data_IF_109894686577
#
_entry.id   IF_109894686577
#
_cell.length_a   1.000
_cell.length_b   1.000
_cell.length_c   1.000
_cell.angle_alpha   90.00
_cell.angle_beta   90.00
_cell.angle_gamma   90.00
#
_symmetry.space_group_name_H-M   'P 1'
#
loop_
_entity.id
_entity.type
_entity.pdbx_description
1 polymer ?
#
# COMPACT_ATOMS: atom_id res chain seq x y z
N UNK A 1 6.43 -8.74 37.46
CA UNK A 1 6.37 -9.28 35.95
C UNK A 1 4.87 -8.69 35.06
N UNK A 2 5.33 -7.53 33.87
CA UNK A 2 4.17 -7.00 34.02
C UNK A 2 3.70 -7.76 32.49
N UNK A 3 2.37 -8.05 32.86
CA UNK A 3 1.76 -8.50 31.57
C UNK A 3 1.66 -8.03 30.57
N UNK A 4 2.22 -8.29 29.34
CA UNK A 4 2.05 -7.68 28.28
C UNK A 4 0.18 -8.18 27.65
N UNK A 5 -0.13 -6.77 27.67
CA UNK A 5 -1.48 -6.98 26.81
C UNK A 5 -0.94 -7.37 25.51
N UNK A 6 -1.28 -8.37 24.67
CA UNK A 6 -1.63 -8.77 23.47
C UNK A 6 -2.62 -8.27 22.84
N UNK A 7 -2.13 -6.94 21.88
CA UNK A 7 -3.53 -6.06 21.16
C UNK A 7 -3.68 -7.52 20.31
N UNK A 8 -5.06 -7.48 19.96
CA UNK A 8 -5.46 -8.52 18.58
C UNK A 8 -4.77 -8.41 17.51
N UNK A 9 -3.92 -9.42 17.11
CA UNK A 9 -3.70 -9.40 15.35
C UNK A 9 -4.21 -8.46 14.54
N UNK A 10 -4.30 -7.03 14.24
CA UNK A 10 -5.29 -6.55 13.22
C UNK A 10 -4.73 -6.89 11.94
N UNK A 11 -6.05 -7.49 11.71
CA UNK A 11 -6.00 -7.75 10.12
C UNK A 11 -5.48 -7.21 9.23
N UNK A 12 -4.30 -6.74 9.15
CA UNK A 12 -4.03 -5.96 8.04
C UNK A 12 -3.77 -6.59 6.63
N UNK A 13 -3.72 -6.15 5.74
CA UNK A 13 -3.59 -6.98 4.20
C UNK A 13 -2.18 -7.21 3.82
N UNK A 14 -1.73 -8.02 3.02
CA UNK A 14 -0.10 -7.66 2.57
C UNK A 14 0.08 -6.99 2.21
N UNK A 15 1.66 -6.07 2.77
CA UNK A 15 2.02 -5.51 1.45
C UNK A 15 3.63 -4.94 2.44
N UNK A 16 4.18 -3.76 2.07
CA UNK A 16 5.90 -3.44 2.65
C UNK A 16 5.24 -2.35 3.34
N UNK A 17 6.34 -1.67 4.22
CA UNK A 17 6.47 -0.88 4.78
C UNK A 17 7.87 -0.31 4.34
N UNK A 18 7.87 1.11 3.61
CA UNK A 18 8.86 1.45 2.76
C UNK A 18 8.94 3.28 3.44
N UNK A 19 10.64 3.48 3.39
CA UNK A 19 10.57 5.02 3.57
C UNK A 19 11.38 5.76 2.32
N UNK A 20 10.67 6.58 1.65
CA UNK A 20 10.79 6.66 0.19
C UNK A 20 10.15 8.30 0.17
N UNK A 21 10.45 8.75 -1.39
CA UNK A 21 10.09 9.87 -2.00
C UNK A 21 8.96 9.03 -3.06
N UNK A 22 8.12 10.49 -3.46
CA UNK A 22 6.95 10.31 -3.85
C UNK A 22 7.13 9.42 -5.69
N UNK A 23 9.01 10.10 -5.85
CA UNK A 23 9.68 9.98 -7.30
C UNK A 23 9.53 8.55 -7.20
N UNK A 24 10.36 7.73 -6.16
CA UNK A 24 10.71 6.68 -6.05
C UNK A 24 9.20 5.58 -5.70
N UNK A 25 8.19 5.94 -5.77
CA UNK A 25 7.45 5.34 -5.90
C UNK A 25 6.75 5.08 -6.99
N UNK A 26 6.68 6.00 -7.63
CA UNK A 26 6.25 6.14 -9.35
C UNK A 26 7.03 5.47 -10.24
N UNK A 27 8.43 5.57 -9.99
CA UNK A 27 9.00 4.37 -10.57
C UNK A 27 8.71 3.05 -10.52
N UNK A 28 8.54 2.77 -8.85
CA UNK A 28 8.40 1.11 -8.47
C UNK A 28 7.00 1.00 -9.30
N UNK A 29 6.02 1.77 -9.37
CA UNK A 29 4.53 1.57 -9.90
C UNK A 29 5.02 1.35 -11.50
N UNK A 30 5.84 1.83 -12.10
CA UNK A 30 6.41 2.00 -13.86
C UNK A 30 7.22 0.09 -13.84
N UNK A 31 7.70 -0.15 -12.27
CA UNK A 31 8.01 -1.34 -13.35
C UNK A 31 6.94 -2.80 -12.64
N UNK A 32 6.69 -2.36 -11.79
CA UNK A 32 5.16 -3.25 -11.35
C UNK A 32 3.97 -3.78 -12.23
N UNK A 33 3.13 -2.13 -12.74
CA UNK A 33 2.11 -1.99 -13.02
C UNK A 33 2.46 -2.20 -14.84
N UNK A 34 1.38 -2.86 -16.01
CA UNK A 34 1.61 -2.01 -16.94
C UNK A 34 0.44 -0.78 -17.07
N UNK A 35 0.75 -0.07 -18.31
CA UNK A 35 0.13 1.53 -18.18
C UNK A 35 -1.04 1.96 -17.46
N UNK A 36 -0.54 2.83 -16.41
CA UNK A 36 -1.21 3.21 -15.50
C UNK A 36 -1.64 4.74 -15.53
N UNK A 37 -2.97 5.11 -14.80
CA UNK A 37 -3.30 6.24 -14.43
C UNK A 37 -2.56 6.64 -12.74
N UNK A 38 -2.57 7.43 -12.32
CA UNK A 38 -2.25 8.09 -11.09
C UNK A 38 -3.20 8.90 -10.83
N UNK A 39 -3.44 9.07 -8.87
CA UNK A 39 -4.47 9.58 -8.32
C UNK A 39 -4.16 10.05 -6.81
N UNK A 40 -4.31 10.74 -6.19
CA UNK A 40 -4.47 11.01 -4.85
C UNK A 40 -5.63 10.35 -4.59
N UNK A 41 -5.83 9.81 -3.86
CA UNK A 41 -7.11 9.88 -2.94
C UNK A 41 -6.98 10.32 -1.49
N UNK A 42 -7.91 11.53 -0.77
CA UNK A 42 -7.57 12.12 0.53
C UNK A 42 -8.03 10.80 1.21
N UNK A 43 -7.59 10.96 2.88
CA UNK A 43 -8.20 10.12 3.58
C UNK A 43 -9.76 10.22 4.14
N UNK A 44 -10.63 11.47 3.18
CA UNK A 44 -11.88 11.41 3.18
C UNK A 44 -12.72 10.50 2.08
N UNK A 45 -11.95 10.38 0.99
CA UNK A 45 -11.97 9.50 -0.14
C UNK A 45 -12.73 10.33 -1.28
N UNK A 46 -12.06 11.30 -1.15
CA UNK A 46 -12.19 12.37 -1.94
C UNK A 46 -10.78 11.97 -2.99
N UNK A 47 -11.13 12.09 -4.53
CA UNK A 47 -10.24 11.77 -5.26
C UNK A 47 -9.54 12.86 -5.96
N UNK A 48 -8.35 13.51 -6.02
CA UNK A 48 -7.66 14.37 -6.14
C UNK A 48 -6.43 14.01 -7.24
N UNK A 49 -6.25 15.06 -8.33
CA UNK A 49 -5.39 15.48 -8.99
C UNK A 49 -4.28 14.56 -8.81
N UNK A 50 -2.82 13.84 -8.91
CA UNK A 50 -1.61 13.26 -8.92
C UNK A 50 -0.97 14.22 -8.56
N UNK A 51 -0.81 15.78 -8.54
CA UNK A 51 0.10 16.83 -8.21
C UNK A 51 -0.77 17.48 -6.92
N UNK A 52 -1.51 16.62 -6.21
CA UNK A 52 -1.87 17.50 -4.61
C UNK A 52 -1.10 17.08 -3.68
N UNK A 53 -1.15 17.63 -2.63
CA UNK A 53 -0.13 17.68 -1.89
C UNK A 53 -0.65 16.68 -0.69
N UNK A 54 -0.06 15.79 -0.09
CA UNK A 54 -0.06 14.44 0.36
C UNK A 54 0.20 14.78 1.82
N UNK A 55 -1.11 14.40 2.64
CA UNK A 55 -0.99 14.31 4.23
C UNK A 55 -1.05 12.48 4.33
N UNK A 56 -0.85 12.67 5.61
CA UNK A 56 -1.11 11.47 6.74
C UNK A 56 -2.24 10.67 6.38
N UNK A 57 -2.43 9.82 6.13
CA UNK A 57 -3.77 9.01 5.79
C UNK A 57 -4.15 9.29 4.54
N UNK A 58 -3.64 9.57 3.40
CA UNK A 58 -3.94 10.01 2.09
C UNK A 58 -3.37 9.03 1.11
N UNK A 59 -3.64 8.34 0.25
CA UNK A 59 -2.79 7.46 -0.49
C UNK A 59 -2.64 8.09 -2.06
N UNK A 60 -1.96 7.59 -2.70
CA UNK A 60 -1.25 7.29 -3.68
C UNK A 60 -1.87 6.21 -4.71
N UNK A 61 -2.67 5.90 -5.50
CA UNK A 61 -3.22 5.04 -5.90
C UNK A 61 -2.66 4.72 -7.36
N UNK A 62 -2.05 3.46 -8.12
CA UNK A 62 -1.89 3.46 -9.15
C UNK A 62 -2.16 2.23 -9.78
N UNK A 63 -3.40 2.34 -10.72
CA UNK A 63 -4.16 2.10 -11.47
C UNK A 63 -4.36 1.53 -12.78
N UNK A 64 -3.98 0.19 -13.03
CA UNK A 64 -3.59 -0.24 -15.26
C UNK A 64 -5.04 0.02 -15.60
N UNK A 65 -4.77 0.67 -16.49
CA UNK A 65 -5.80 1.00 -17.83
C UNK A 65 -6.11 -0.50 -18.40
N UNK A 66 -6.89 -0.56 -17.80
CA UNK A 66 -7.46 -2.02 -18.02
C UNK A 66 -8.82 -2.56 -17.89
N UNK A 67 -9.55 -2.64 -19.31
CA UNK A 67 -11.01 -3.25 -18.80
C UNK A 67 -11.39 -4.19 -17.87
N UNK A 68 -10.63 -5.26 -17.61
CA UNK A 68 -11.07 -6.30 -16.78
C UNK A 68 -9.96 -6.55 -15.45
N UNK A 69 -10.11 -6.91 -14.30
CA UNK A 69 -8.96 -6.95 -13.26
C UNK A 69 -8.32 -5.77 -12.86
N UNK A 70 -7.86 -4.58 -13.09
CA UNK A 70 -7.20 -3.74 -13.32
C UNK A 70 -6.44 -3.94 -11.96
N UNK A 71 -5.00 -4.12 -12.21
CA UNK A 71 -4.19 -3.85 -11.23
C UNK A 71 -3.95 -2.68 -10.05
N UNK A 72 -3.84 -2.68 -9.26
CA UNK A 72 -3.61 -1.26 -8.06
C UNK A 72 -2.47 -1.89 -7.38
N UNK A 73 -1.93 -0.72 -7.40
CA UNK A 73 -0.53 -0.27 -6.63
C UNK A 73 -1.29 1.15 -5.51
N UNK A 74 -1.75 0.58 -4.67
CA UNK A 74 -1.93 1.51 -3.01
C UNK A 74 -0.85 1.78 -1.92
N UNK A 75 -0.16 2.74 -2.32
CA UNK A 75 0.61 3.78 -0.99
C UNK A 75 0.09 4.63 -0.60
N UNK A 76 0.03 4.35 1.11
CA UNK A 76 -0.93 5.16 1.92
C UNK A 76 0.57 5.58 2.33
N UNK A 77 -0.01 7.14 2.61
CA UNK A 77 0.79 7.83 3.79
C UNK A 77 1.01 7.77 5.55
N UNK A 78 1.91 6.80 6.16
CA UNK A 78 1.53 6.52 7.56
C UNK A 78 1.94 7.16 8.07
N UNK A 79 3.67 7.96 8.19
CA UNK A 79 4.27 8.47 9.05
C UNK A 79 4.99 9.69 7.78
N UNK A 80 5.82 11.02 8.40
CA UNK A 80 6.56 11.73 7.81
C UNK A 80 6.28 13.43 8.43
N UNK A 81 8.10 13.84 8.80
CA UNK A 81 7.97 15.22 8.85
C UNK A 81 8.36 15.61 8.18
N UNK A 82 8.30 17.43 8.01
CA UNK A 82 8.69 18.33 6.92
C UNK A 82 9.97 18.19 7.07
N UNK A 83 10.83 17.32 6.30
CA UNK A 83 12.14 17.65 5.92
C UNK A 83 12.80 15.93 5.77
N UNK A 84 11.78 15.02 6.58
CA UNK A 84 12.52 13.60 6.31
C UNK A 84 11.18 12.97 5.29
N UNK A 85 12.11 11.43 4.53
CA UNK A 85 11.58 11.14 3.86
C UNK A 85 10.01 10.66 4.30
N UNK A 86 9.04 10.60 3.42
CA UNK A 86 7.67 9.73 4.48
C UNK A 86 7.92 8.51 4.31
N UNK A 87 7.21 7.32 5.41
CA UNK A 87 7.20 6.82 5.61
C UNK A 87 5.57 6.34 4.71
N UNK A 88 5.60 4.99 4.22
CA UNK A 88 4.64 4.66 3.55
C UNK A 88 3.98 3.24 3.46
N UNK A 89 3.03 2.75 3.70
CA UNK A 89 2.41 1.42 3.62
C UNK A 89 1.99 1.07 2.20
N UNK A 90 2.83 0.01 1.40
CA UNK A 90 2.11 0.05 -0.11
C UNK A 90 1.76 -1.54 0.16
N UNK A 91 0.35 -1.64 -0.73
CA UNK A 91 -0.29 -2.69 -0.91
C UNK A 91 -0.33 -2.77 -2.12
N UNK A 92 -0.13 -4.13 -3.01
CA UNK A 92 -0.82 -4.73 -4.39
C UNK A 92 -2.30 -5.13 -4.28
N UNK A 93 -3.39 -5.06 -4.49
CA UNK A 93 -4.40 -5.06 -4.82
C UNK A 93 -5.30 -5.15 -6.40
N UNK A 94 -6.09 -5.84 -6.76
CA UNK A 94 -6.61 -5.69 -8.12
C UNK A 94 -8.43 -5.74 -7.33
N UNK A 95 -9.12 -4.81 -8.15
CA UNK A 95 -10.70 -4.36 -8.42
C UNK A 95 -11.68 -5.93 -8.72
N UNK A 96 -11.80 -5.94 -7.27
CA UNK A 96 -12.83 -7.44 -7.22
C UNK A 96 -14.12 -6.73 -8.10
N UNK A 97 -14.89 -7.40 -9.03
CA UNK A 97 -16.11 -7.01 -9.89
C UNK A 97 -17.43 -7.53 -8.52
N UNK A 98 -18.63 -6.30 -9.10
CA UNK A 98 -19.14 -6.55 -7.88
C UNK A 98 -20.10 -8.20 -7.75
N UNK A 99 -19.84 -8.69 -8.68
CA UNK A 99 -20.34 -9.71 -8.56
C UNK A 99 -19.52 -11.06 -8.69
N UNK A 100 -18.34 -10.59 -7.93
CA UNK A 100 -16.89 -11.54 -7.22
C UNK A 100 -16.72 -12.09 -8.74
N UNK A 101 -15.49 -12.51 -8.55
CA UNK A 101 -14.70 -13.58 -9.34
C UNK A 101 -15.37 -14.45 -10.03
N UNK A 102 -15.66 -14.77 -11.27
CA UNK A 102 -16.30 -15.93 -12.30
C UNK A 102 -16.28 -16.68 -11.54
N UNK A 103 -14.92 -17.19 -11.47
CA UNK A 103 -14.34 -18.69 -11.09
C UNK A 103 -13.78 -18.56 -9.66
N UNK A 104 -13.09 -19.72 -8.88
CA UNK A 104 -11.99 -19.96 -8.04
C UNK A 104 -10.99 -19.64 -9.20
N UNK A 105 -10.30 -19.98 -9.94
CA UNK A 105 -8.94 -19.53 -10.95
C UNK A 105 -9.04 -18.83 -11.32
N UNK A 106 -9.87 -17.89 -11.39
CA UNK A 106 -9.80 -15.97 -11.60
C UNK A 106 -9.50 -15.29 -10.05
N UNK A 107 -9.90 -15.88 -8.94
CA UNK A 107 -9.25 -15.43 -7.79
C UNK A 107 -7.98 -15.83 -7.42
N UNK A 108 -7.55 -16.86 -7.91
CA UNK A 108 -6.47 -17.18 -7.55
C UNK A 108 -5.58 -16.51 -8.53
N UNK A 109 -5.53 -16.50 -9.66
CA UNK A 109 -4.72 -15.51 -10.68
C UNK A 109 -4.45 -13.97 -10.02
N UNK A 110 -5.97 -13.54 -9.74
CA UNK A 110 -5.76 -12.39 -9.18
C UNK A 110 -4.79 -12.42 -8.04
N UNK A 111 -4.84 -13.00 -6.96
CA UNK A 111 -4.01 -13.34 -5.88
C UNK A 111 -2.17 -13.36 -6.31
N UNK A 112 -1.92 -14.08 -7.23
CA UNK A 112 -0.63 -14.42 -8.13
C UNK A 112 -0.10 -13.24 -8.55
N UNK A 113 -1.02 -12.27 -9.29
CA UNK A 113 -1.20 -11.23 -9.50
C UNK A 113 -0.24 -10.20 -8.74
N UNK A 114 -1.30 -10.10 -7.54
CA UNK A 114 -0.91 -8.99 -6.55
C UNK A 114 0.63 -9.25 -5.43
N UNK A 115 0.83 -10.88 -5.41
CA UNK A 115 2.12 -11.30 -5.02
C UNK A 115 3.23 -11.28 -6.36
N UNK A 116 3.22 -11.00 -7.36
CA UNK A 116 3.91 -11.02 -7.53
C UNK A 116 4.51 -9.32 -8.02
N UNK A 117 3.40 -8.81 -8.20
CA UNK A 117 3.69 -7.04 -8.42
C UNK A 117 4.69 -6.57 -7.19
N UNK A 118 4.37 -7.25 -6.29
CA UNK A 118 4.55 -6.91 -4.52
C UNK A 118 5.99 -7.41 -4.33
N UNK A 119 6.82 -8.33 -4.89
CA UNK A 119 7.97 -8.79 -5.52
C UNK A 119 8.14 -7.67 -6.18
N UNK A 120 8.42 -7.41 -6.86
CA UNK A 120 9.05 -6.64 -8.22
C UNK A 120 9.24 -5.46 -7.46
N UNK A 121 8.10 -4.99 -6.47
CA UNK A 121 8.36 -3.54 -5.93
C UNK A 121 9.04 -4.11 -4.74
N UNK A 122 9.47 -4.91 -4.17
CA UNK A 122 10.23 -5.42 -3.07
C UNK A 122 11.81 -5.13 -3.95
N UNK A 123 11.70 -6.08 -4.63
CA UNK A 123 12.89 -6.08 -5.45
C UNK A 123 13.83 -4.66 -6.14
N UNK A 124 12.69 -4.12 -6.32
CA UNK A 124 12.98 -2.58 -7.06
C UNK A 124 13.68 -1.46 -6.17
N UNK A 125 12.81 -1.73 -4.83
CA UNK A 125 13.01 -0.73 -3.49
C UNK A 125 14.39 -1.27 -2.83
N UNK A 126 14.62 -2.84 -2.87
CA UNK A 126 16.34 -2.86 -1.96
C UNK A 126 16.80 -3.41 -2.85
N UNK A 127 16.69 -3.79 -4.09
CA UNK A 127 18.16 -3.80 -4.80
C UNK A 127 18.58 -2.56 -5.76
N UNK A 128 17.41 -2.14 -6.30
CA UNK A 128 18.00 -0.83 -7.09
C UNK A 128 17.59 0.60 -6.59
N UNK A 129 16.92 0.80 -5.85
CA UNK A 129 16.75 1.94 -4.64
C UNK A 129 17.38 1.94 -3.61
N UNK A 130 18.19 0.90 -2.79
CA UNK A 130 18.68 0.74 -1.52
C UNK A 130 17.69 1.29 -0.68
N UNK A 131 16.56 0.91 -0.44
CA UNK A 131 15.41 1.55 0.40
C UNK A 131 15.44 0.06 1.14
N UNK A 132 15.26 0.08 2.55
CA UNK A 132 15.09 -0.49 3.12
C UNK A 132 13.66 -0.98 3.06
N UNK A 133 13.17 -2.19 2.92
CA UNK A 133 11.60 -2.80 2.64
C UNK A 133 11.23 -3.48 3.76
N UNK A 134 10.07 -3.74 4.79
CA UNK A 134 9.91 -4.19 5.70
C UNK A 134 8.49 -4.74 5.58
N UNK A 135 8.59 -6.08 5.44
CA UNK A 135 7.04 -6.87 5.22
C UNK A 135 6.15 -5.93 6.79
N UNK A 136 4.79 -5.73 6.37
CA UNK A 136 4.10 -5.40 7.63
C UNK A 136 3.62 -6.72 8.59
N UNK A 137 3.82 -7.37 8.41
CA UNK A 137 3.00 -8.70 9.58
C UNK A 137 4.67 -8.65 10.22
N UNK A 138 5.51 -8.55 9.95
CA UNK A 138 6.72 -8.32 10.69
C UNK A 138 7.56 -6.92 11.32
N UNK A 139 6.93 -5.60 10.94
CA UNK A 139 7.03 -4.46 10.73
C UNK A 139 6.07 -4.48 12.63
N UNK A 140 6.58 -3.37 13.35
CA UNK A 140 6.46 -2.84 14.90
C UNK A 140 6.71 -0.85 14.35
N UNK A 141 5.49 -0.43 14.64
CA UNK A 141 6.09 1.10 14.86
C UNK A 141 6.94 1.23 16.39
N UNK A 142 7.46 2.27 15.72
CA UNK A 142 8.61 2.76 17.16
C UNK A 142 7.29 3.74 18.07
N UNK A 143 8.01 3.62 19.29
CA UNK A 143 7.37 3.62 20.66
C UNK A 143 6.25 5.25 20.93
N UNK A 144 4.94 4.73 21.12
CA UNK A 144 4.25 5.21 21.67
C UNK A 144 3.30 6.64 21.83
N UNK A 145 3.37 7.74 20.31
CA UNK A 145 2.19 8.70 20.03
C UNK A 145 1.98 8.23 18.28
N UNK A 146 2.82 7.87 17.72
CA UNK A 146 2.28 7.43 16.36
C UNK A 146 1.40 6.30 16.16
N UNK A 147 2.55 5.07 17.07
CA UNK A 147 1.55 3.93 16.72
C UNK A 147 0.51 3.45 16.38
N UNK A 148 0.12 3.71 17.03
CA UNK A 148 -1.76 3.69 17.05
C UNK A 148 -2.45 4.10 15.97
N UNK A 149 -1.98 5.15 15.50
CA UNK A 149 -2.58 6.25 14.52
C UNK A 149 -2.09 5.38 13.38
N UNK A 150 -1.23 5.26 13.46
CA UNK A 150 0.26 4.40 12.20
C UNK A 150 -1.09 3.04 11.67
N UNK A 151 -1.48 2.62 12.80
CA UNK A 151 -2.27 1.06 12.59
C UNK A 151 -3.59 1.38 11.94
N UNK A 152 -3.94 2.58 12.88
CA UNK A 152 -5.21 2.89 12.57
C UNK A 152 -5.61 3.25 10.67
N UNK A 153 -4.51 3.82 10.94
CA UNK A 153 -4.28 4.15 9.28
C UNK A 153 -4.08 3.36 8.75
N UNK A 154 -3.56 1.92 8.72
CA UNK A 154 -3.42 1.00 8.19
C UNK A 154 -4.35 -0.24 7.74
N UNK A 155 -5.13 -0.03 8.76
CA UNK A 155 -6.33 -0.65 8.78
C UNK A 155 -7.08 -0.23 8.25
N UNK A 156 -7.65 0.85 8.01
CA UNK A 156 -8.76 1.94 7.14
C UNK A 156 -8.17 1.76 6.07
N UNK A 157 -6.98 1.56 5.49
CA UNK A 157 -6.68 1.53 4.17
C UNK A 157 -6.80 0.44 4.05
N UNK A 158 -6.64 -1.01 4.63
CA UNK A 158 -6.64 -2.42 4.19
C UNK A 158 -8.01 -2.73 4.05
N UNK A 159 -9.15 -2.13 4.75
CA UNK A 159 -10.41 -1.90 4.66
C UNK A 159 -11.18 -1.34 3.22
N UNK A 160 -10.26 -0.18 3.10
CA UNK A 160 -10.79 0.35 1.64
C UNK A 160 -10.36 -0.01 0.44
N UNK A 161 -9.51 -0.89 0.95
CA UNK A 161 -9.14 -1.52 -0.48
C UNK A 161 -8.73 -3.02 -0.52
N UNK A 162 -9.31 -3.40 0.68
CA UNK A 162 -8.44 -4.90 0.82
C UNK A 162 -10.04 -5.56 0.18
N UNK A 163 -10.29 -6.10 -1.34
CA UNK A 163 -11.02 -6.65 -1.85
C UNK A 163 -11.48 -8.09 -2.14
#
# INVERSE_FOLDING_TARGET
MSKRTGGKPQDLREGIVIQTSVELLRKGARRALFEFTELVVKRTGEKKPATSEIEVGDAIVFMEDVDLLPGELVAVKIAGAKGASPTWYVMSTVEVPASGFPTAKDASKAADSEAKKLRILTEFFTKDAGVKVNEVQKWEPDKILDAAQVLAIMAEASRRYGH
#
